data_IF_188091204102
#
_entry.id   IF_188091204102
#
_cell.length_a   1.000
_cell.length_b   1.000
_cell.length_c   1.000
_cell.angle_alpha   90.00
_cell.angle_beta   90.00
_cell.angle_gamma   90.00
#
_symmetry.space_group_name_H-M   'P 1'
#
loop_
_entity.id
_entity.type
_entity.pdbx_description
1 polymer ?
#
# COMPACT_ATOMS: atom_id res chain seq x y z
N UNK A 1 15.44 -0.07 -6.17
CA UNK A 1 15.33 0.77 -7.19
C UNK A 1 13.18 0.94 -6.80
N UNK A 2 12.59 2.07 -7.74
CA UNK A 2 10.99 2.13 -7.67
C UNK A 2 10.87 1.36 -9.23
N UNK A 3 9.94 0.74 -8.69
CA UNK A 3 8.94 -0.30 -10.16
C UNK A 3 8.10 1.48 -10.34
N UNK A 4 8.06 1.86 -11.36
CA UNK A 4 7.42 2.83 -11.89
C UNK A 4 6.34 2.59 -12.77
N UNK A 5 5.10 2.92 -12.51
CA UNK A 5 3.80 2.77 -13.28
C UNK A 5 3.58 4.22 -14.07
N UNK A 6 3.03 4.65 -14.91
CA UNK A 6 2.93 5.80 -15.42
C UNK A 6 1.43 6.07 -16.28
N UNK A 7 0.48 6.80 -16.20
CA UNK A 7 -0.90 6.94 -17.32
C UNK A 7 -0.87 8.47 -17.77
N UNK A 8 -1.95 8.77 -18.11
CA UNK A 8 -2.23 10.11 -18.70
C UNK A 8 -2.54 10.78 -17.05
N UNK A 9 -3.27 9.59 -16.08
CA UNK A 9 -3.69 9.93 -14.94
C UNK A 9 -2.82 10.26 -13.66
N UNK A 10 -1.50 10.20 -13.49
CA UNK A 10 -0.30 9.94 -12.80
C UNK A 10 0.50 9.18 -13.07
N UNK A 11 1.61 8.92 -11.52
CA UNK A 11 2.74 8.00 -11.52
C UNK A 11 2.34 7.41 -10.28
N UNK A 12 3.17 6.15 -10.66
CA UNK A 12 3.27 5.13 -9.58
C UNK A 12 4.58 5.12 -9.06
N UNK A 13 5.34 5.42 -7.45
CA UNK A 13 6.24 4.50 -7.43
C UNK A 13 6.22 3.52 -6.68
N UNK A 14 6.70 2.67 -6.70
CA UNK A 14 6.14 1.22 -5.82
C UNK A 14 7.22 0.31 -5.27
N UNK A 15 7.72 0.03 -4.09
CA UNK A 15 8.14 -0.20 -3.48
C UNK A 15 8.05 -1.47 -3.03
N UNK A 16 8.59 -2.76 -2.14
CA UNK A 16 8.16 -3.77 -1.84
C UNK A 16 7.10 -3.49 -0.61
N UNK A 17 7.60 -2.38 0.28
CA UNK A 17 6.67 -1.64 1.59
C UNK A 17 6.41 -0.43 1.63
N UNK A 18 6.43 0.49 0.20
CA UNK A 18 6.28 1.66 0.07
C UNK A 18 5.53 2.23 -1.54
N UNK A 19 4.96 3.26 -1.18
CA UNK A 19 4.67 3.75 -2.68
C UNK A 19 4.41 5.06 -2.42
N UNK A 20 4.97 5.86 -3.65
CA UNK A 20 4.74 7.44 -3.89
C UNK A 20 3.74 7.25 -5.04
N UNK A 21 2.54 7.85 -5.25
CA UNK A 21 1.47 7.87 -6.27
C UNK A 21 1.47 9.31 -6.04
N UNK A 22 1.57 10.22 -7.46
CA UNK A 22 1.29 11.39 -7.94
C UNK A 22 0.14 11.21 -8.56
N UNK A 23 -1.19 11.81 -8.24
CA UNK A 23 -2.44 11.79 -9.38
C UNK A 23 -2.54 13.18 -9.97
N UNK A 24 -2.97 13.11 -11.45
CA UNK A 24 -3.55 14.34 -11.56
C UNK A 24 -5.13 14.49 -12.06
N UNK A 25 -5.68 15.44 -10.99
CA UNK A 25 -7.00 16.06 -11.31
C UNK A 25 -7.16 17.13 -12.12
N UNK A 26 -8.06 17.28 -12.19
CA UNK A 26 -8.29 18.63 -12.71
C UNK A 26 -8.31 20.01 -12.00
N UNK A 27 -8.01 19.78 -11.03
CA UNK A 27 -7.72 20.71 -9.93
C UNK A 27 -6.50 20.86 -9.54
N UNK A 28 -5.08 20.19 -10.15
CA UNK A 28 -3.77 20.00 -9.62
C UNK A 28 -3.47 18.58 -9.64
N UNK A 29 -2.65 18.45 -8.71
CA UNK A 29 -1.86 16.96 -8.22
C UNK A 29 -2.09 16.80 -7.03
N UNK A 30 -2.41 15.53 -6.60
CA UNK A 30 -2.59 15.15 -5.36
C UNK A 30 -1.78 14.42 -5.38
N UNK A 31 -1.39 13.63 -3.77
CA UNK A 31 -0.42 12.33 -3.58
C UNK A 31 -0.72 11.80 -2.59
N UNK A 32 -0.29 10.26 -2.25
CA UNK A 32 -0.55 9.65 -1.77
C UNK A 32 0.94 8.98 -1.36
N UNK A 33 1.43 9.27 -0.46
CA UNK A 33 2.67 8.12 0.43
C UNK A 33 2.60 7.09 1.51
N UNK A 34 2.83 5.75 1.27
CA UNK A 34 3.57 5.48 2.82
C UNK A 34 4.68 4.52 2.51
N UNK A 35 4.97 4.18 4.12
CA UNK A 35 6.46 3.15 4.24
C UNK A 35 5.78 2.40 4.71
N UNK A 36 6.45 1.53 5.77
CA UNK A 36 6.27 0.72 6.98
C UNK A 36 5.45 1.25 7.97
N UNK A 37 5.20 2.29 8.13
CA UNK A 37 5.14 2.92 9.40
C UNK A 37 4.12 4.36 9.39
N UNK A 38 4.12 4.63 7.89
CA UNK A 38 3.55 5.93 7.71
C UNK A 38 2.51 5.89 6.19
N UNK A 39 0.89 6.34 6.91
CA UNK A 39 0.78 6.70 5.26
C UNK A 39 0.40 8.14 5.27
N UNK A 40 0.45 8.46 3.91
CA UNK A 40 0.33 10.57 3.98
C UNK A 40 -0.78 10.35 2.75
N UNK A 41 -1.62 10.93 2.63
CA UNK A 41 -2.73 11.35 1.61
C UNK A 41 -3.03 12.58 1.56
N UNK A 42 -2.68 13.36 0.78
CA UNK A 42 -3.40 14.48 0.27
C UNK A 42 -5.11 15.16 -0.10
N UNK A 43 -5.72 15.84 0.87
CA UNK A 43 -7.15 15.96 0.75
C UNK A 43 -7.11 17.09 -0.53
N UNK A 44 -5.88 18.23 -0.79
CA UNK A 44 -6.01 19.32 -1.70
C UNK A 44 -5.00 18.91 -2.90
N UNK A 45 -4.95 19.59 -3.84
CA UNK A 45 -3.53 19.42 -4.47
C UNK A 45 -2.57 19.98 -3.70
N UNK A 46 -1.47 19.74 -4.17
CA UNK A 46 -0.17 20.28 -3.15
C UNK A 46 0.86 20.47 -4.29
N UNK A 47 1.71 21.92 -4.24
CA UNK A 47 2.60 22.53 -5.34
C UNK A 47 3.79 21.41 -5.36
N UNK A 48 3.75 20.54 -6.74
CA UNK A 48 4.35 19.58 -7.21
C UNK A 48 4.32 19.67 -8.38
N UNK A 49 5.45 20.37 -9.38
CA UNK A 49 5.55 20.26 -10.97
C UNK A 49 5.42 18.64 -11.34
N UNK A 50 4.93 18.37 -12.74
CA UNK A 50 5.40 17.34 -13.45
C UNK A 50 6.55 17.25 -13.66
N UNK A 51 7.39 18.27 -13.79
CA UNK A 51 8.80 18.22 -14.53
C UNK A 51 9.54 17.86 -13.12
N UNK A 52 8.73 17.62 -11.98
CA UNK A 52 10.08 17.44 -10.56
C UNK A 52 9.01 15.95 -10.83
N UNK A 53 8.26 15.35 -10.98
CA UNK A 53 8.02 14.31 -11.11
C UNK A 53 8.98 13.06 -11.99
N UNK A 54 8.86 13.63 -13.69
CA UNK A 54 9.62 13.38 -14.24
C UNK A 54 11.07 13.07 -13.94
N UNK A 55 11.75 14.01 -13.29
CA UNK A 55 13.40 14.11 -12.97
C UNK A 55 13.25 13.01 -11.79
N UNK A 56 12.55 13.27 -11.02
CA UNK A 56 12.67 11.76 -10.22
C UNK A 56 12.31 10.77 -10.88
N UNK A 57 11.69 10.13 -11.84
CA UNK A 57 11.77 9.39 -12.26
C UNK A 57 13.20 8.58 -13.12
N UNK A 58 13.97 9.74 -13.96
CA UNK A 58 14.95 9.81 -14.27
C UNK A 58 16.21 10.07 -13.43
N UNK A 59 15.99 10.25 -12.62
CA UNK A 59 17.30 10.29 -11.62
C UNK A 59 17.32 9.85 -10.50
N UNK A 60 16.07 9.14 -9.68
CA UNK A 60 15.97 8.75 -8.28
C UNK A 60 15.81 9.61 -7.30
N UNK A 61 16.07 10.72 -7.66
CA UNK A 61 16.09 11.99 -6.64
C UNK A 61 14.89 12.57 -6.13
N UNK A 62 13.91 12.12 -5.02
CA UNK A 62 12.71 12.53 -4.88
C UNK A 62 12.05 13.59 -5.07
N UNK A 63 11.23 14.64 -5.17
CA UNK A 63 10.69 15.51 -5.59
C UNK A 63 10.88 16.17 -3.90
N UNK A 64 10.79 17.97 -3.70
CA UNK A 64 11.10 18.31 -1.99
C UNK A 64 9.60 17.99 -1.48
N UNK A 65 8.59 17.72 -1.89
CA UNK A 65 7.49 17.24 -0.76
C UNK A 65 7.46 16.33 0.03
N UNK A 66 7.74 15.20 -1.49
CA UNK A 66 8.88 13.80 -0.59
C UNK A 66 9.49 13.63 0.30
N UNK A 67 10.37 14.68 -0.26
CA UNK A 67 11.65 14.51 1.08
C UNK A 67 11.42 15.21 2.64
N UNK A 68 10.03 16.43 2.61
CA UNK A 68 9.57 16.63 3.73
C UNK A 68 8.66 15.82 4.47
N UNK A 69 8.20 14.86 3.30
CA UNK A 69 7.54 13.93 4.44
C UNK A 69 8.13 12.94 4.77
N UNK A 70 9.04 12.58 4.50
CA UNK A 70 10.32 11.39 5.06
C UNK A 70 10.69 12.13 6.38
N UNK A 71 10.73 13.01 6.27
CA UNK A 71 11.45 14.07 7.29
C UNK A 71 10.14 14.29 8.69
N UNK A 72 9.05 13.84 8.12
CA UNK A 72 7.94 14.12 9.08
C UNK A 72 7.09 15.62 8.91
N UNK A 73 7.85 16.60 7.89
CA UNK A 73 7.27 17.75 7.56
C UNK A 73 6.08 17.55 6.36
N UNK A 74 4.77 17.25 6.80
CA UNK A 74 3.96 16.75 6.40
C UNK A 74 2.80 18.10 5.98
N UNK A 75 2.60 18.36 4.55
CA UNK A 75 2.28 19.16 3.86
C UNK A 75 0.74 19.04 4.86
N UNK A 76 -0.25 20.46 4.88
CA UNK A 76 -1.00 20.62 5.94
C UNK A 76 -2.94 20.50 5.31
N UNK A 77 -2.40 19.66 3.77
CA UNK A 77 -3.48 19.02 3.44
C UNK A 77 -3.66 17.88 3.74
N UNK A 78 -2.34 17.22 3.92
CA UNK A 78 -2.63 15.70 3.98
C UNK A 78 -2.89 15.09 5.51
N UNK A 79 -3.64 14.03 5.37
CA UNK A 79 -4.10 13.05 5.91
C UNK A 79 -3.44 12.17 6.55
N UNK A 80 -2.68 12.29 7.94
CA UNK A 80 -1.39 11.47 8.10
C UNK A 80 -2.18 10.43 9.23
N UNK A 81 -1.55 8.97 9.04
CA UNK A 81 -1.87 8.00 9.43
C UNK A 81 -0.64 7.23 9.74
N UNK A 82 -0.61 6.40 11.50
CA UNK A 82 0.20 5.74 11.81
C UNK A 82 -0.48 4.07 10.65
N UNK A 83 0.73 3.34 10.26
CA UNK A 83 0.20 2.02 10.25
C UNK A 83 0.54 1.34 11.42
N UNK A 84 -0.61 0.01 11.15
CA UNK A 84 -0.42 -1.15 12.23
C UNK A 84 1.13 -1.91 11.82
N UNK A 85 1.82 -2.50 12.98
CA UNK A 85 2.75 -3.38 11.96
C UNK A 85 2.52 -4.44 11.01
N UNK A 86 4.14 -4.91 10.39
CA UNK A 86 3.68 -6.03 10.04
C UNK A 86 3.00 -7.18 10.42
N UNK A 87 1.71 -7.93 9.71
CA UNK A 87 1.41 -8.40 10.43
C UNK A 87 2.23 -9.70 10.26
N UNK A 88 1.76 -10.31 11.90
CA UNK A 88 3.23 -11.10 12.45
C UNK A 88 3.07 -12.85 11.46
N UNK A 89 1.98 -13.29 11.32
CA UNK A 89 1.79 -14.64 10.24
C UNK A 89 2.45 -14.48 9.32
N UNK A 90 2.34 -13.17 8.65
CA UNK A 90 3.04 -13.17 7.50
C UNK A 90 4.81 -12.69 7.43
N UNK A 91 5.17 -11.71 8.72
CA UNK A 91 6.30 -11.69 8.70
C UNK A 91 7.39 -12.29 8.25
N UNK A 92 7.42 -14.00 8.55
CA UNK A 92 8.52 -14.78 8.17
C UNK A 92 8.25 -15.14 6.82
N UNK A 93 7.88 -14.44 5.85
CA UNK A 93 7.79 -14.85 4.46
C UNK A 93 8.13 -13.63 3.99
N UNK A 94 8.36 -12.36 4.67
CA UNK A 94 9.09 -11.00 4.07
C UNK A 94 7.89 -10.06 3.48
N UNK A 95 6.61 -10.34 4.03
CA UNK A 95 5.29 -9.95 3.41
C UNK A 95 5.91 -7.78 2.30
N UNK A 96 5.26 -8.10 1.20
CA UNK A 96 5.30 -6.72 0.84
C UNK A 96 4.26 -5.89 1.46
N UNK A 97 3.74 -4.56 1.43
CA UNK A 97 3.03 -4.08 1.74
C UNK A 97 2.67 -2.88 1.14
N UNK A 98 0.78 -2.54 0.82
CA UNK A 98 0.51 -1.59 0.50
C UNK A 98 -0.50 -1.05 0.88
N UNK A 99 -0.94 0.23 1.00
CA UNK A 99 -2.24 0.90 1.46
C UNK A 99 -3.63 1.14 0.46
N UNK A 100 -4.53 0.77 0.81
CA UNK A 100 -5.77 2.04 -0.46
C UNK A 100 -6.09 2.57 0.99
N UNK A 101 -7.12 3.67 0.29
CA UNK A 101 -7.10 5.07 0.88
C UNK A 101 -8.75 5.89 0.41
N UNK A 102 -9.18 6.37 1.09
CA UNK A 102 -10.60 6.86 0.42
C UNK A 102 -10.95 7.31 -1.42
N UNK A 103 -9.63 8.15 -1.53
CA UNK A 103 -9.62 8.20 -3.08
C UNK A 103 -9.59 6.93 -4.15
N UNK A 104 -9.59 5.61 -3.57
CA UNK A 104 -10.10 4.72 -4.00
C UNK A 104 -11.27 3.68 -4.26
N UNK A 105 -11.98 4.48 -2.89
CA UNK A 105 -13.32 4.14 -2.49
C UNK A 105 -13.70 3.20 -1.52
N UNK A 106 -12.30 3.37 -0.52
CA UNK A 106 -12.15 2.13 0.69
C UNK A 106 -11.81 2.96 1.85
N UNK A 107 -12.19 2.69 2.74
CA UNK A 107 -11.68 3.32 4.20
C UNK A 107 -10.17 2.84 3.95
N UNK A 108 -9.10 3.63 4.94
CA UNK A 108 -7.64 3.60 4.73
C UNK A 108 -7.31 2.34 5.33
N UNK A 109 -6.99 1.45 4.66
CA UNK A 109 -6.64 0.25 4.80
C UNK A 109 -5.38 -0.37 4.20
N UNK A 110 -4.36 -0.86 5.11
CA UNK A 110 -2.89 -1.46 4.77
C UNK A 110 -3.30 -3.33 4.88
N UNK A 111 -2.28 -2.87 3.69
CA UNK A 111 -2.61 -4.75 2.95
C UNK A 111 -0.97 -5.35 2.81
N UNK A 112 -1.21 -6.38 4.14
CA UNK A 112 0.16 -7.25 3.95
C UNK A 112 0.07 -8.42 2.87
N UNK A 113 1.26 -8.69 2.21
CA UNK A 113 0.50 -10.05 1.23
C UNK A 113 2.01 -10.27 0.83
N UNK A 114 1.95 -11.70 0.57
CA UNK A 114 3.12 -12.66 -0.08
C UNK A 114 2.04 -13.32 -1.11
N UNK A 115 2.81 -13.39 -2.30
CA UNK A 115 2.15 -14.31 -3.86
C UNK A 115 3.22 -15.53 -3.42
N UNK A 116 2.89 -16.92 -3.90
CA UNK A 116 2.96 -17.99 -3.57
C UNK A 116 2.74 -18.84 -4.64
N UNK A 117 3.45 -19.81 -5.44
CA UNK A 117 3.18 -20.59 -6.28
C UNK A 117 2.01 -20.00 -7.61
N UNK A 118 1.81 -18.57 -7.55
CA UNK A 118 0.78 -17.52 -8.60
C UNK A 118 -0.92 -17.90 -7.62
N UNK A 119 -0.91 -17.85 -6.50
CA UNK A 119 -1.88 -17.40 -5.53
C UNK A 119 -1.25 -16.31 -4.70
N UNK A 120 -2.13 -15.32 -4.14
CA UNK A 120 -1.69 -14.47 -3.00
C UNK A 120 -2.60 -14.95 -1.45
N UNK A 121 -1.60 -14.82 -0.77
CA UNK A 121 -1.88 -14.51 0.53
C UNK A 121 -1.24 -13.19 1.15
N UNK A 122 -3.19 -12.68 1.98
CA UNK A 122 -3.14 -11.48 2.06
C UNK A 122 -3.60 -10.92 3.17
N UNK A 123 -3.49 -10.06 3.99
CA UNK A 123 -3.57 -9.68 5.12
C UNK A 123 -4.17 -8.27 5.18
N UNK A 124 -5.49 -7.48 4.75
CA UNK A 124 -6.04 -6.41 5.18
C UNK A 124 -6.65 -6.17 6.68
N UNK A 125 -6.05 -4.93 6.83
CA UNK A 125 -6.38 -3.87 8.02
C UNK A 125 -7.22 -2.65 7.97
N UNK A 126 -8.30 -2.09 8.50
CA UNK A 126 -8.30 -1.28 8.45
C UNK A 126 -7.22 0.04 9.84
N UNK A 127 -6.82 0.68 8.87
CA UNK A 127 -5.69 1.64 10.23
C UNK A 127 -6.05 2.38 11.00
N UNK A 128 -7.26 2.24 11.77
CA UNK A 128 -8.19 3.37 12.28
C UNK A 128 -9.23 1.92 13.51
N UNK A 129 -8.84 0.96 12.58
CA UNK A 129 -9.86 -0.33 13.86
C UNK A 129 -8.98 -1.39 13.64
N UNK A 130 -7.80 -1.63 13.55
CA UNK A 130 -6.28 -2.73 13.04
C UNK A 130 -7.14 -4.33 13.84
N UNK A 131 -8.13 -4.07 15.06
CA UNK A 131 -8.64 -5.51 14.90
C UNK A 131 -9.64 -5.73 13.57
N UNK A 132 -10.32 -5.03 12.94
CA UNK A 132 -10.87 -5.56 11.47
C UNK A 132 -9.71 -5.69 10.52
N UNK A 133 -9.79 -7.35 10.54
CA UNK A 133 -9.25 -7.93 9.87
C UNK A 133 -9.55 -9.07 8.84
N UNK A 134 -9.07 -8.63 7.52
CA UNK A 134 -9.98 -9.81 6.45
C UNK A 134 -8.47 -10.24 5.75
N UNK A 135 -8.03 -11.90 6.38
CA UNK A 135 -7.65 -12.86 5.69
C UNK A 135 -7.91 -13.44 4.33
N UNK A 136 -7.08 -13.17 3.48
CA UNK A 136 -7.27 -13.53 2.11
C UNK A 136 -6.23 -15.17 1.28
N UNK A 137 -7.21 -15.49 0.99
CA UNK A 137 -6.08 -16.69 -0.17
C UNK A 137 -6.38 -16.98 -1.27
N UNK A 138 -5.99 -16.81 -2.47
CA UNK A 138 -6.51 -17.61 -3.52
C UNK A 138 -5.69 -16.84 -5.06
N UNK A 139 -6.29 -17.00 -6.38
CA UNK A 139 -5.77 -16.53 -6.96
C UNK A 139 -6.07 -15.60 -7.56
N UNK A 140 -5.54 -14.12 -8.31
CA UNK A 140 -5.86 -12.81 -8.16
C UNK A 140 -4.37 -12.06 -7.43
N UNK A 141 -5.20 -10.31 -7.05
CA UNK A 141 -4.55 -9.85 -6.56
C UNK A 141 -4.74 -9.36 -4.90
N UNK A 142 -3.51 -9.17 -4.16
CA UNK A 142 -3.46 -8.43 -2.70
C UNK A 142 -4.88 -7.74 -2.66
N UNK A 143 -5.46 -6.75 -3.52
CA UNK A 143 -6.38 -5.91 -3.32
C UNK A 143 -7.45 -6.80 -2.92
N UNK A 144 -8.27 -8.32 -3.24
CA UNK A 144 -9.32 -8.51 -3.10
C UNK A 144 -9.57 -8.68 -1.54
N UNK A 145 -8.38 -8.52 -0.66
CA UNK A 145 -8.58 -8.84 0.81
C UNK A 145 -9.21 -8.02 1.32
N UNK A 146 -8.72 -6.26 0.85
CA UNK A 146 -9.47 -5.12 0.96
C UNK A 146 -11.22 -5.14 0.46
N UNK A 147 -11.02 -5.33 -0.56
CA UNK A 147 -12.40 -5.50 -1.22
C UNK A 147 -13.47 -6.08 -0.53
N UNK A 148 -12.96 -7.23 -0.07
CA UNK A 148 -13.55 -8.26 1.05
C UNK A 148 -13.57 -7.46 2.44
N UNK A 149 -13.37 -6.88 2.79
CA UNK A 149 -13.20 -6.33 4.15
C UNK A 149 -14.03 -4.96 4.09
N UNK A 150 -14.11 -3.76 2.97
CA UNK A 150 -15.21 -3.50 2.51
C UNK A 150 -16.63 -3.64 2.90
N UNK A 151 -16.79 -4.88 1.99
CA UNK A 151 -17.99 -5.57 1.32
C UNK A 151 -19.20 -6.41 3.13
N UNK A 152 -17.72 -6.98 4.21
CA UNK A 152 -18.19 -7.66 5.17
C UNK A 152 -18.31 -9.00 4.51
N UNK A 153 -17.41 -9.24 3.63
CA UNK A 153 -17.65 -10.66 3.27
C UNK A 153 -16.76 -11.40 3.93
N UNK A 154 -17.01 -12.94 4.04
CA UNK A 154 -16.56 -13.74 4.80
C UNK A 154 -15.01 -14.04 4.34
N UNK A 155 -14.49 -14.07 5.24
CA UNK A 155 -12.65 -13.63 5.37
C UNK A 155 -12.36 -15.08 6.26
N UNK A 156 -10.96 -15.55 5.51
CA UNK A 156 -10.45 -16.27 6.39
C UNK A 156 -10.37 -16.64 7.29
N UNK A 157 -10.44 -17.46 8.67
CA UNK A 157 -10.11 -17.72 9.93
C UNK A 157 -8.34 -17.48 9.97
N UNK A 158 -8.17 -17.32 10.89
CA UNK A 158 -6.41 -17.36 11.36
C UNK A 158 -5.92 -18.58 10.77
N UNK A 159 -6.70 -19.63 11.71
CA UNK A 159 -6.31 -21.28 11.83
C UNK A 159 -6.41 -21.34 10.56
N UNK A 160 -7.18 -21.39 9.46
CA UNK A 160 -7.11 -21.80 7.90
C UNK A 160 -6.06 -20.76 7.22
N UNK A 161 -5.97 -19.92 7.30
CA UNK A 161 -4.80 -18.64 6.72
C UNK A 161 -3.32 -19.42 7.35
N UNK A 162 -3.20 -19.97 8.38
CA UNK A 162 -2.26 -20.46 8.90
C UNK A 162 -1.69 -21.32 8.06
N UNK A 163 -2.49 -22.81 8.04
CA UNK A 163 -2.04 -24.02 7.58
C UNK A 163 -2.29 -23.80 5.81
N UNK A 164 -2.34 -22.31 5.20
CA UNK A 164 -1.69 -21.83 3.86
C UNK A 164 -0.29 -21.35 3.66
N UNK A 165 -0.12 -20.30 4.80
CA UNK A 165 1.09 -20.00 5.11
C UNK A 165 1.81 -21.60 5.28
N UNK A 166 1.52 -22.19 5.63
CA UNK A 166 2.84 -23.76 6.06
C UNK A 166 2.77 -23.55 4.63
N UNK A 167 1.86 -24.42 4.02
CA UNK A 167 2.08 -24.78 2.76
C UNK A 167 2.73 -24.06 1.44
N UNK A 168 3.10 -22.70 1.97
CA UNK A 168 3.78 -22.00 0.91
C UNK A 168 5.02 -22.59 1.57
N UNK A 169 5.57 -22.37 2.68
CA UNK A 169 6.80 -22.33 3.03
C UNK A 169 7.11 -23.46 2.80
N UNK A 170 6.74 -25.05 2.67
CA UNK A 170 7.62 -26.13 2.62
C UNK A 170 7.68 -26.17 0.81
N UNK A 171 7.07 -25.25 0.18
CA UNK A 171 7.32 -25.43 -1.41
C UNK A 171 8.33 -24.51 -2.04
N UNK A 172 8.93 -23.28 -1.12
CA UNK A 172 9.84 -22.49 -1.80
C UNK A 172 10.98 -23.34 -1.38
N UNK A 173 11.89 -23.18 -3.08
CA UNK A 173 13.20 -24.40 -2.69
C UNK A 173 14.34 -22.61 -2.00
N UNK A 174 15.00 -23.70 -1.34
CA UNK A 174 15.65 -22.74 -0.52
C UNK A 174 17.33 -21.90 -1.60
#
# INVERSE_FOLDING_TARGET
MYSVKKSRSGYIFDLPRGRIAFLFLQDGTYIMYHDEETLCYSMKPVPVEKEEIERFEKTGEPPGIIRAIKSGDYPESCVVKRLPPIDEDLAPLNPGRKCVVIFTGFKDTVIDYVECNGETLAVARLIDEPDKVCRFFGRGNYKIAAVRLKRGEECLTREEFLARIEKCRDRSPD
#
